data_IF_757078317018
#
_entry.id   IF_757078317018
#
_cell.length_a   1.000
_cell.length_b   1.000
_cell.length_c   1.000
_cell.angle_alpha   90.00
_cell.angle_beta   90.00
_cell.angle_gamma   90.00
#
_symmetry.space_group_name_H-M   'P 1'
#
loop_
_entity.id
_entity.type
_entity.pdbx_description
1 polymer ?
#
# COMPACT_ATOMS: atom_id res chain seq x y z
N UNK A 1 14.60 9.58 1.30
CA UNK A 1 14.26 10.09 3.00
C UNK A 1 13.06 10.82 3.26
N UNK A 2 12.94 11.73 2.57
CA UNK A 2 12.02 12.75 2.55
C UNK A 2 10.63 12.25 2.44
N UNK A 3 10.68 11.17 0.95
CA UNK A 3 9.22 10.68 0.11
C UNK A 3 8.66 9.93 1.28
N UNK A 4 9.91 8.89 2.07
CA UNK A 4 9.36 7.79 2.88
C UNK A 4 8.48 8.75 4.32
N UNK A 5 9.28 9.73 4.49
CA UNK A 5 8.88 10.43 5.59
C UNK A 5 7.19 10.88 5.66
N UNK A 6 7.17 11.15 4.25
CA UNK A 6 5.87 12.04 3.58
C UNK A 6 4.85 10.92 3.76
N UNK A 7 5.44 9.85 2.73
CA UNK A 7 4.28 8.57 3.22
C UNK A 7 3.82 8.19 4.64
N UNK A 8 4.76 8.34 5.42
CA UNK A 8 4.12 8.42 6.84
C UNK A 8 3.06 9.00 7.62
N UNK A 9 3.38 10.42 7.43
CA UNK A 9 2.75 11.24 8.27
C UNK A 9 1.70 11.62 7.54
N UNK A 10 1.78 11.43 5.57
CA UNK A 10 0.31 11.55 5.25
C UNK A 10 -0.18 10.04 4.53
N UNK A 11 -0.42 9.37 5.62
CA UNK A 11 -1.00 7.53 5.32
C UNK A 11 -2.34 7.47 5.28
N UNK A 12 -3.03 8.99 5.44
CA UNK A 12 -4.51 8.93 4.76
C UNK A 12 -5.30 7.51 6.12
N UNK A 13 -5.14 7.36 7.08
CA UNK A 13 -5.53 6.25 7.60
C UNK A 13 -5.18 5.11 7.03
N UNK A 14 -4.14 4.32 6.39
CA UNK A 14 -3.34 3.48 6.10
C UNK A 14 -2.94 2.87 7.26
N UNK A 15 -2.60 1.70 7.74
CA UNK A 15 -1.44 1.20 8.72
C UNK A 15 -0.80 0.33 7.59
N UNK A 16 0.42 1.88 7.86
CA UNK A 16 1.89 1.23 6.68
C UNK A 16 2.82 0.84 8.27
N UNK A 17 3.46 -0.94 7.72
CA UNK A 17 4.81 -1.12 8.19
C UNK A 17 5.65 -0.80 7.20
N UNK A 18 6.77 -0.50 7.85
CA UNK A 18 8.41 -0.23 7.29
C UNK A 18 9.59 -1.11 7.67
N UNK A 19 10.17 -1.60 6.71
CA UNK A 19 11.01 -2.36 6.57
C UNK A 19 12.45 -1.35 5.53
N UNK A 20 13.29 -0.92 6.23
CA UNK A 20 14.45 -0.37 6.02
C UNK A 20 16.02 -0.95 6.20
N UNK A 21 16.33 -1.08 4.91
CA UNK A 21 17.71 -1.95 4.55
C UNK A 21 18.88 -1.02 4.34
N UNK A 22 18.97 0.21 4.66
CA UNK A 22 19.96 1.12 4.57
C UNK A 22 20.59 1.37 5.68
N UNK A 23 22.03 1.02 5.54
CA UNK A 23 23.06 1.62 6.74
C UNK A 23 23.62 3.09 6.82
N UNK A 24 23.92 3.36 5.43
CA UNK A 24 24.42 4.91 5.89
C UNK A 24 24.19 6.13 6.49
N UNK A 25 22.82 5.84 6.76
CA UNK A 25 21.58 7.00 7.18
C UNK A 25 21.22 6.76 8.87
N UNK A 26 21.48 5.34 9.08
CA UNK A 26 20.65 4.91 10.01
C UNK A 26 20.81 5.43 11.23
N UNK A 27 21.54 6.43 11.94
CA UNK A 27 21.42 7.94 12.66
C UNK A 27 20.17 8.92 12.62
N UNK A 28 20.19 9.24 11.55
CA UNK A 28 18.84 10.22 10.86
C UNK A 28 17.78 9.54 10.87
N UNK A 29 17.21 8.54 9.76
CA UNK A 29 16.65 8.27 9.71
C UNK A 29 15.24 7.40 10.49
N UNK A 30 15.91 6.38 11.01
CA UNK A 30 15.05 5.78 12.29
C UNK A 30 15.06 6.59 13.45
N UNK A 31 16.04 7.48 13.82
CA UNK A 31 15.35 8.92 14.82
C UNK A 31 14.47 10.12 13.82
N UNK A 32 14.16 10.27 12.54
CA UNK A 32 13.54 11.17 12.56
C UNK A 32 11.91 10.45 12.25
N UNK A 33 11.90 9.15 11.86
CA UNK A 33 10.76 8.54 12.26
C UNK A 33 10.48 8.43 13.95
N UNK A 34 10.87 8.37 14.80
CA UNK A 34 10.73 7.57 16.11
C UNK A 34 10.51 9.58 16.66
N UNK A 35 11.32 10.26 16.52
CA UNK A 35 11.60 11.55 17.37
C UNK A 35 10.07 12.12 17.29
N UNK A 36 9.13 11.81 16.40
CA UNK A 36 7.53 12.35 16.48
C UNK A 36 7.29 12.32 17.47
N UNK A 37 7.59 13.01 18.59
CA UNK A 37 7.13 13.40 19.65
C UNK A 37 5.61 13.81 19.52
N UNK A 38 4.69 13.65 20.89
CA UNK A 38 3.10 13.85 21.01
C UNK A 38 3.16 15.26 21.23
N UNK A 39 1.59 15.67 20.78
CA UNK A 39 1.79 17.30 21.37
C UNK A 39 1.90 18.12 22.23
N UNK A 40 2.41 17.17 23.66
CA UNK A 40 2.27 17.68 24.82
C UNK A 40 4.18 18.10 24.62
N UNK A 41 4.89 17.96 24.21
CA UNK A 41 5.95 18.39 24.16
C UNK A 41 7.12 17.78 25.40
N UNK A 42 7.11 16.17 25.83
CA UNK A 42 8.02 15.85 27.25
C UNK A 42 8.81 14.45 25.93
N UNK A 43 10.01 14.99 26.19
CA UNK A 43 11.43 14.17 25.71
C UNK A 43 11.01 13.46 26.23
N UNK A 44 10.98 11.94 26.06
CA UNK A 44 11.54 10.57 27.12
C UNK A 44 12.60 10.15 26.60
N UNK A 45 13.62 10.82 27.52
CA UNK A 45 14.99 9.90 27.87
C UNK A 45 14.90 8.36 28.25
N UNK A 46 14.74 7.96 27.27
CA UNK A 46 15.37 6.07 27.89
C UNK A 46 15.59 5.60 26.49
N UNK A 47 16.95 4.85 26.35
CA UNK A 47 16.82 3.90 25.30
C UNK A 47 16.49 2.74 25.72
N UNK A 48 15.64 1.43 25.22
CA UNK A 48 16.01 1.02 24.00
C UNK A 48 14.69 0.38 23.37
N UNK A 49 14.09 -0.39 21.92
CA UNK A 49 13.27 -1.37 22.05
C UNK A 49 12.68 -1.33 22.59
N UNK A 50 11.50 -0.29 23.14
CA UNK A 50 10.58 -0.34 23.88
C UNK A 50 9.55 0.40 23.81
N UNK A 51 8.60 0.41 23.08
CA UNK A 51 7.11 1.02 23.08
C UNK A 51 6.63 1.35 22.15
N UNK A 52 6.67 0.01 20.88
CA UNK A 52 5.66 -0.04 19.92
C UNK A 52 4.69 0.66 20.41
N UNK A 53 3.70 1.76 19.34
CA UNK A 53 2.55 2.34 19.07
C UNK A 53 2.51 3.05 18.18
N UNK A 54 2.04 2.93 17.29
CA UNK A 54 1.61 3.92 15.84
C UNK A 54 2.83 3.64 15.22
N UNK A 55 3.17 3.65 14.07
CA UNK A 55 4.30 3.75 13.26
C UNK A 55 5.32 3.08 13.35
N UNK A 56 5.10 1.91 13.28
CA UNK A 56 6.56 0.90 13.99
C UNK A 56 7.31 0.32 13.02
N UNK A 57 8.37 1.19 12.91
CA UNK A 57 9.97 0.88 11.69
C UNK A 57 10.31 -0.28 12.19
N UNK A 58 10.48 -1.42 11.65
CA UNK A 58 11.89 -2.33 11.58
C UNK A 58 12.92 -2.49 10.87
N UNK A 59 13.89 -2.43 11.65
CA UNK A 59 15.25 -1.71 11.26
C UNK A 59 16.10 -3.40 10.38
N UNK A 60 16.42 -3.57 9.65
CA UNK A 60 17.36 -4.95 9.48
C UNK A 60 18.77 -4.08 9.80
N UNK A 61 19.62 -5.53 10.09
CA UNK A 61 20.77 -5.52 10.14
C UNK A 61 21.74 -5.96 9.51
N UNK A 62 22.47 -5.47 8.02
CA UNK A 62 23.81 -6.32 7.74
C UNK A 62 23.75 -7.78 7.74
N UNK A 63 23.81 -8.09 6.37
CA UNK A 63 25.02 -8.40 5.62
C UNK A 63 25.33 -9.21 4.23
N UNK A 64 26.22 -8.85 3.79
CA UNK A 64 26.23 -8.87 1.62
C UNK A 64 27.02 -10.09 1.66
N UNK A 65 26.10 -10.98 1.24
CA UNK A 65 26.01 -12.36 0.22
C UNK A 65 25.17 -12.17 -0.55
N UNK A 66 24.67 -12.31 -2.46
CA UNK A 66 22.95 -12.28 -2.58
C UNK A 66 22.40 -12.95 -2.10
N UNK A 67 22.74 -13.78 -1.21
CA UNK A 67 21.44 -14.74 -0.71
C UNK A 67 21.47 -14.15 0.79
N UNK A 68 21.79 -13.85 1.56
CA UNK A 68 21.30 -13.42 2.52
C UNK A 68 20.27 -12.09 2.72
N UNK A 69 20.29 -10.87 1.87
CA UNK A 69 19.66 -9.89 2.15
C UNK A 69 18.19 -10.12 1.62
N UNK A 70 17.95 -11.81 1.19
CA UNK A 70 16.41 -12.19 1.24
C UNK A 70 15.87 -12.69 2.33
N UNK A 71 16.92 -13.79 2.90
CA UNK A 71 16.17 -14.02 3.84
C UNK A 71 16.45 -12.95 4.94
N UNK A 72 17.37 -12.03 5.30
CA UNK A 72 16.77 -10.80 6.15
C UNK A 72 15.87 -10.19 5.72
N UNK A 73 15.39 -9.81 4.63
CA UNK A 73 14.16 -9.57 4.41
C UNK A 73 13.08 -10.26 4.94
N UNK A 74 13.09 -11.90 4.78
CA UNK A 74 11.86 -12.30 5.30
C UNK A 74 11.69 -12.91 6.98
N UNK A 75 12.88 -12.51 7.56
CA UNK A 75 13.09 -12.52 8.54
C UNK A 75 12.53 -11.43 9.05
N UNK A 76 12.77 -10.24 8.90
CA UNK A 76 12.24 -8.85 9.49
C UNK A 76 10.58 -8.89 8.71
N UNK A 77 10.25 -9.51 8.00
CA UNK A 77 8.99 -9.11 7.31
C UNK A 77 8.15 -10.36 8.16
N UNK A 78 8.41 -11.49 9.14
CA UNK A 78 8.10 -12.32 10.02
C UNK A 78 7.81 -11.83 11.19
N UNK A 79 9.14 -10.78 11.61
CA UNK A 79 9.11 -10.18 12.61
C UNK A 79 7.76 -9.07 12.56
N UNK A 80 7.98 -8.37 11.50
CA UNK A 80 7.08 -6.77 11.54
C UNK A 80 5.31 -7.33 11.19
N UNK A 81 5.25 -8.49 11.00
CA UNK A 81 3.86 -9.27 10.75
C UNK A 81 3.84 -10.22 12.00
N UNK A 82 4.59 -10.12 12.87
CA UNK A 82 4.30 -11.57 14.53
C UNK A 82 3.22 -12.56 14.18
N UNK A 83 3.65 -12.88 13.12
CA UNK A 83 2.29 -14.24 12.61
C UNK A 83 0.80 -13.89 12.35
N UNK A 84 0.75 -13.24 11.90
CA UNK A 84 -0.48 -12.27 11.71
C UNK A 84 -1.23 -11.64 12.91
N UNK A 85 -0.67 -11.66 13.51
CA UNK A 85 -1.25 -10.73 14.86
C UNK A 85 -1.16 -9.32 14.74
N UNK A 86 -0.04 -8.56 13.80
CA UNK A 86 -0.54 -7.24 13.57
C UNK A 86 -0.43 -7.35 12.14
N UNK A 87 -1.63 -6.18 11.93
CA UNK A 87 -2.44 -6.01 10.60
C UNK A 87 -2.35 -4.98 10.02
N UNK A 88 -1.18 -4.95 8.98
CA UNK A 88 -1.11 -3.51 8.04
C UNK A 88 -2.11 -3.33 6.77
N UNK A 89 -2.67 -2.39 6.30
CA UNK A 89 -2.48 -1.98 5.04
C UNK A 89 -1.90 -2.29 3.44
N UNK A 90 -0.49 -1.78 4.12
CA UNK A 90 0.48 -2.03 3.14
C UNK A 90 2.16 -2.08 4.33
N UNK A 91 3.35 -2.72 3.72
CA UNK A 91 4.49 -2.37 4.38
C UNK A 91 4.85 -1.93 2.96
N UNK A 92 6.21 -0.97 3.74
CA UNK A 92 7.20 -0.34 2.52
C UNK A 92 8.40 -1.11 2.93
N UNK A 93 9.21 -1.27 1.94
CA UNK A 93 10.64 -2.06 1.95
C UNK A 93 11.27 -1.05 1.40
N UNK A 94 12.10 -0.37 2.17
CA UNK A 94 13.52 0.68 1.62
C UNK A 94 14.42 -0.39 1.23
N UNK A 95 15.16 -0.57 0.06
CA UNK A 95 16.35 -0.86 -0.37
C UNK A 95 17.32 -0.02 -0.49
N UNK A 96 18.64 -0.72 -0.03
CA UNK A 96 19.86 -0.11 -0.34
C UNK A 96 19.71 0.64 -1.42
N UNK A 97 20.54 2.10 -1.57
CA UNK A 97 20.72 2.67 -3.09
C UNK A 97 21.56 1.72 -3.97
N UNK A 98 22.06 0.90 -3.74
CA UNK A 98 22.80 -0.08 -4.69
C UNK A 98 22.14 -1.36 -4.73
N UNK A 99 20.61 -1.82 -3.63
CA UNK A 99 19.71 -3.26 -3.86
C UNK A 99 18.98 -3.34 -4.97
N UNK A 100 19.35 -4.42 -5.38
CA UNK A 100 18.74 -4.87 -6.71
C UNK A 100 16.99 -5.00 -6.47
N UNK A 101 15.78 -4.24 -7.04
CA UNK A 101 14.70 -4.75 -6.70
C UNK A 101 14.07 -6.00 -7.56
N UNK A 102 14.78 -6.48 -9.15
CA UNK A 102 14.47 -7.51 -9.46
C UNK A 102 14.67 -8.53 -8.64
N UNK A 103 16.03 -8.90 -7.85
CA UNK A 103 16.61 -9.83 -7.32
C UNK A 103 15.58 -9.95 -5.72
N UNK A 104 15.24 -8.77 -5.17
CA UNK A 104 14.75 -8.90 -4.28
C UNK A 104 13.33 -9.27 -4.55
N UNK A 105 12.15 -9.04 -5.74
CA UNK A 105 11.06 -9.36 -6.00
C UNK A 105 11.43 -10.82 -6.38
N UNK A 106 12.22 -11.44 -7.25
CA UNK A 106 12.33 -12.70 -7.30
C UNK A 106 12.69 -13.72 -6.05
N UNK A 107 13.13 -13.42 -5.48
CA UNK A 107 13.51 -14.44 -3.86
C UNK A 107 11.86 -13.99 -3.85
N UNK A 108 11.32 -13.14 -3.31
CA UNK A 108 10.26 -13.27 -2.59
C UNK A 108 8.93 -14.28 -3.30
N UNK A 109 9.41 -14.50 -4.45
CA UNK A 109 8.38 -15.20 -5.71
C UNK A 109 9.03 -16.55 -4.97
N UNK A 110 10.15 -17.11 -5.23
CA UNK A 110 10.77 -18.55 -5.09
C UNK A 110 10.53 -19.21 -3.56
N UNK A 111 10.35 -17.60 -2.43
CA UNK A 111 9.82 -17.96 -1.34
C UNK A 111 8.43 -18.46 -0.85
N UNK A 112 7.43 -17.20 -1.72
CA UNK A 112 6.36 -17.82 -2.26
C UNK A 112 5.46 -19.26 -2.46
N UNK A 113 6.68 -19.53 -3.43
CA UNK A 113 6.81 -20.74 -3.92
C UNK A 113 6.90 -22.00 -3.24
N UNK A 114 7.83 -21.83 -2.22
CA UNK A 114 8.11 -22.86 -1.20
C UNK A 114 7.08 -22.66 -0.12
N UNK A 115 6.15 -21.49 0.13
CA UNK A 115 5.17 -21.57 0.82
C UNK A 115 5.55 -21.01 2.40
N UNK A 116 6.38 -20.11 2.02
CA UNK A 116 6.88 -19.36 3.15
C UNK A 116 6.07 -18.78 4.16
N UNK A 117 5.86 -18.34 5.52
CA UNK A 117 4.59 -17.93 6.05
C UNK A 117 4.99 -16.43 5.89
N UNK A 118 5.88 -15.58 5.77
CA UNK A 118 5.49 -14.10 5.70
C UNK A 118 4.68 -13.92 4.01
N UNK A 119 5.30 -14.76 3.01
CA UNK A 119 4.20 -14.72 2.00
C UNK A 119 3.16 -14.80 1.53
N UNK A 120 3.04 -15.63 2.70
CA UNK A 120 1.15 -16.32 2.74
C UNK A 120 0.19 -15.05 3.65
N UNK A 121 1.30 -14.17 4.39
CA UNK A 121 0.53 -13.37 5.01
C UNK A 121 0.34 -11.59 4.05
N UNK A 122 1.62 -10.93 3.36
CA UNK A 122 1.84 -10.38 2.30
C UNK A 122 2.69 -10.76 0.74
N UNK A 123 2.18 -9.81 -0.20
CA UNK A 123 2.55 -9.76 -1.90
C UNK A 123 3.04 -8.46 -1.97
N UNK A 124 4.00 -8.80 -2.79
CA UNK A 124 4.96 -7.62 -3.76
C UNK A 124 3.86 -6.71 -4.38
N UNK A 125 3.23 -5.56 -4.24
CA UNK A 125 2.02 -5.36 -4.78
C UNK A 125 3.14 -4.33 -6.23
N UNK A 126 3.95 -3.64 -5.61
CA UNK A 126 4.72 -2.62 -6.51
C UNK A 126 6.03 -2.19 -6.02
N UNK A 127 6.89 -1.71 -7.34
CA UNK A 127 7.71 -1.49 -7.40
C UNK A 127 8.15 -0.20 -7.53
N UNK A 128 8.33 0.93 -6.36
CA UNK A 128 8.64 2.34 -6.68
C UNK A 128 10.05 2.81 -7.04
N UNK A 129 10.63 3.40 -7.86
CA UNK A 129 11.64 3.72 -7.60
C UNK A 129 11.83 5.73 -7.88
N UNK A 130 12.70 6.41 -6.99
CA UNK A 130 12.60 7.67 -6.80
C UNK A 130 13.96 8.20 -7.63
N UNK A 131 13.41 9.17 -8.37
CA UNK A 131 14.27 9.78 -9.15
C UNK A 131 15.13 10.99 -8.91
N UNK A 132 16.05 11.29 -8.65
CA UNK A 132 16.49 12.77 -8.34
C UNK A 132 16.82 13.23 -9.69
N UNK A 133 15.73 14.41 -9.77
CA UNK A 133 15.83 15.29 -11.34
C UNK A 133 16.81 15.85 -11.55
N UNK A 134 17.44 16.67 -9.95
CA UNK A 134 18.85 17.25 -10.22
C UNK A 134 20.67 16.84 -10.72
N UNK A 135 20.42 15.54 -10.87
CA UNK A 135 21.67 14.80 -10.45
C UNK A 135 21.18 13.79 -11.59
N UNK A 136 20.09 13.05 -12.46
CA UNK A 136 20.13 11.94 -12.56
C UNK A 136 20.72 11.73 -14.11
N UNK A 137 20.49 13.17 -14.87
CA UNK A 137 21.15 13.21 -16.17
C UNK A 137 22.70 13.62 -16.02
N UNK A 138 23.37 13.71 -14.92
CA UNK A 138 25.24 13.98 -14.80
C UNK A 138 25.30 12.23 -14.41
N UNK A 139 24.47 11.66 -13.52
CA UNK A 139 25.14 10.61 -12.91
C UNK A 139 24.78 9.20 -13.90
N UNK A 140 23.88 9.43 -14.72
CA UNK A 140 23.73 8.29 -15.97
C UNK A 140 25.11 8.53 -17.00
N UNK A 141 25.52 9.83 -17.37
CA UNK A 141 26.68 9.87 -18.09
C UNK A 141 27.72 9.80 -17.69
N UNK A 142 27.84 9.46 -16.66
CA UNK A 142 29.25 9.11 -15.72
C UNK A 142 29.66 7.58 -15.83
N UNK A 143 31.16 7.31 -15.40
CA UNK A 143 31.76 6.17 -15.77
C UNK A 143 32.47 5.91 -14.58
N UNK A 144 31.97 6.46 -13.27
CA UNK A 144 32.30 6.43 -12.05
C UNK A 144 31.55 5.07 -11.52
N UNK A 145 31.97 3.78 -10.17
CA UNK A 145 31.55 2.90 -9.83
C UNK A 145 30.97 4.00 -8.54
N UNK A 146 29.74 2.43 -7.66
CA UNK A 146 29.25 3.28 -6.91
C UNK A 146 30.02 3.49 -5.49
N UNK A 147 31.25 2.72 -5.51
CA UNK A 147 32.52 2.98 -4.72
C UNK A 147 33.26 4.23 -4.92
N UNK A 148 33.43 4.80 -5.75
CA UNK A 148 33.48 6.45 -6.69
C UNK A 148 32.93 7.00 -5.72
N UNK A 149 31.39 6.88 -5.16
CA UNK A 149 30.53 7.60 -4.77
C UNK A 149 30.59 7.59 -3.17
N UNK A 150 31.27 8.53 -2.14
CA UNK A 150 30.99 8.57 -0.95
C UNK A 150 29.68 8.26 -0.34
N UNK A 151 29.61 7.44 0.48
CA UNK A 151 28.27 7.02 1.13
C UNK A 151 27.55 6.00 0.64
N UNK A 152 27.77 5.94 -0.60
CA UNK A 152 26.84 4.80 -1.34
C UNK A 152 26.95 3.35 -1.37
N UNK A 153 27.94 2.99 -0.91
CA UNK A 153 28.41 1.48 -0.51
C UNK A 153 29.80 1.10 0.97
N UNK A 154 29.83 0.56 1.59
CA UNK A 154 30.68 0.27 2.57
C UNK A 154 31.95 -0.31 2.30
N UNK A 155 33.30 0.46 3.03
CA UNK A 155 34.31 0.49 2.32
C UNK A 155 34.39 -1.48 2.05
N UNK A 156 34.10 -1.98 2.90
CA UNK A 156 34.15 -3.13 2.70
C UNK A 156 33.51 -4.41 1.84
N UNK A 157 32.46 -3.58 1.02
CA UNK A 157 31.56 -4.34 0.15
C UNK A 157 32.26 -4.12 -1.35
N UNK A 158 33.59 -5.17 -1.68
CA UNK A 158 33.55 -5.28 -2.61
C UNK A 158 32.58 -5.52 -4.11
N UNK A 159 31.64 -6.15 -3.99
CA UNK A 159 30.93 -6.87 -4.91
C UNK A 159 30.11 -5.05 -5.43
N UNK A 160 29.84 -4.74 -4.51
CA UNK A 160 29.17 -3.17 -4.63
C UNK A 160 29.73 -2.07 -5.25
N UNK A 161 31.24 -1.71 -4.52
CA UNK A 161 32.03 -0.93 -5.19
C UNK A 161 32.07 -1.10 -6.22
N UNK A 162 32.38 -1.91 -7.35
CA UNK A 162 32.67 -2.18 -8.49
C UNK A 162 31.67 -1.81 -9.52
N UNK A 163 30.26 -1.55 -9.14
CA UNK A 163 29.43 -1.70 -10.25
C UNK A 163 29.39 0.13 -10.71
N UNK A 164 28.83 -0.39 -11.99
CA UNK A 164 28.80 1.25 -12.11
C UNK A 164 27.62 2.04 -11.95
N UNK A 165 27.73 3.36 -11.73
CA UNK A 165 26.78 3.91 -11.53
C UNK A 165 25.24 3.82 -12.71
N UNK A 166 25.40 4.27 -13.78
CA UNK A 166 24.56 3.87 -15.11
C UNK A 166 23.72 2.87 -15.10
N UNK A 167 24.38 1.44 -14.26
CA UNK A 167 24.03 0.37 -14.23
C UNK A 167 23.10 0.27 -13.34
N UNK A 168 23.70 0.41 -12.37
CA UNK A 168 22.58 0.45 -11.18
C UNK A 168 21.10 1.39 -11.26
N UNK A 169 21.61 2.41 -11.92
CA UNK A 169 20.23 3.41 -12.21
C UNK A 169 19.60 2.62 -12.96
N UNK A 170 19.90 2.12 -14.42
CA UNK A 170 19.50 1.79 -15.54
C UNK A 170 18.10 0.05 -14.49
N UNK A 171 18.94 -0.18 -13.64
CA UNK A 171 18.35 -1.50 -13.05
C UNK A 171 17.41 -1.34 -12.58
N UNK A 172 17.23 -0.30 -11.55
CA UNK A 172 16.30 0.42 -10.41
C UNK A 172 14.86 1.23 -11.54
N UNK A 173 15.85 1.44 -12.49
CA UNK A 173 14.28 1.98 -13.44
C UNK A 173 13.46 1.02 -13.82
N UNK A 174 14.09 0.15 -14.84
CA UNK A 174 13.12 -0.85 -15.68
C UNK A 174 12.95 -1.80 -14.56
N UNK A 175 13.25 -2.07 -13.13
CA UNK A 175 12.58 -2.69 -12.56
C UNK A 175 11.08 -2.26 -11.68
N UNK A 176 10.71 -1.07 -11.87
CA UNK A 176 9.84 -0.11 -11.28
C UNK A 176 8.04 -0.10 -12.17
N UNK A 177 7.74 -0.20 -11.41
CA UNK A 177 6.08 0.11 -11.54
C UNK A 177 5.58 1.23 -11.71
N UNK A 178 6.28 2.44 -11.16
CA UNK A 178 6.25 3.66 -10.40
C UNK A 178 7.57 4.24 -10.49
N UNK A 179 7.47 5.29 -11.46
CA UNK A 179 8.57 6.51 -11.31
C UNK A 179 8.56 7.72 -10.34
N UNK A 180 8.87 8.06 -9.79
CA UNK A 180 8.90 9.53 -8.96
C UNK A 180 10.43 10.56 -9.26
N UNK A 181 9.56 11.27 -10.60
CA UNK A 181 10.60 12.12 -10.69
C UNK A 181 11.08 13.43 -9.99
N UNK A 182 11.49 12.97 -8.57
CA UNK A 182 11.07 14.22 -7.62
C UNK A 182 13.04 15.07 -7.55
N UNK A 183 12.77 16.03 -6.88
CA UNK A 183 13.24 17.51 -6.08
C UNK A 183 12.76 18.50 -7.83
N UNK A 184 11.59 18.32 -8.54
CA UNK A 184 11.59 19.45 -9.25
C UNK A 184 11.53 20.91 -8.76
N UNK A 185 11.20 21.38 -7.42
CA UNK A 185 11.84 22.17 -6.59
C UNK A 185 13.19 22.68 -7.07
N UNK A 186 14.46 21.49 -7.31
CA UNK A 186 15.60 22.20 -7.15
C UNK A 186 16.08 22.10 -8.69
N UNK A 187 15.29 20.74 -9.06
CA UNK A 187 15.60 20.94 -10.64
C UNK A 187 15.15 22.19 -11.67
N UNK A 188 16.41 22.36 -12.82
CA UNK A 188 15.76 22.91 -14.08
C UNK A 188 14.63 22.47 -14.44
N UNK A 189 13.52 23.32 -15.69
CA UNK A 189 13.08 22.60 -16.57
C UNK A 189 13.75 21.91 -17.46
N UNK A 190 15.09 21.69 -18.23
CA UNK A 190 15.91 21.25 -18.84
C UNK A 190 16.67 19.79 -18.14
N UNK A 191 16.87 19.83 -16.82
CA UNK A 191 16.95 18.63 -15.93
C UNK A 191 15.98 17.49 -15.44
N UNK A 192 15.08 18.54 -15.45
CA UNK A 192 13.50 17.22 -15.42
C UNK A 192 13.04 16.77 -16.81
N UNK A 193 13.40 17.70 -17.42
CA UNK A 193 13.21 16.91 -19.05
C UNK A 193 13.90 15.84 -19.19
N UNK A 194 15.03 15.97 -19.12
CA UNK A 194 16.68 15.04 -19.65
C UNK A 194 16.12 13.84 -18.32
N UNK A 195 15.67 13.87 -17.55
CA UNK A 195 15.33 13.11 -16.33
C UNK A 195 14.31 11.78 -16.39
N UNK A 196 13.18 13.23 -16.66
CA UNK A 196 11.85 12.68 -17.78
C UNK A 196 12.20 11.16 -19.03
N UNK A 197 12.81 12.09 -19.88
CA UNK A 197 13.01 10.93 -20.89
C UNK A 197 13.95 10.22 -20.85
N UNK A 198 15.17 10.03 -19.61
CA UNK A 198 15.72 8.86 -19.49
C UNK A 198 15.16 7.70 -19.40
N UNK A 199 14.34 8.04 -18.07
CA UNK A 199 13.46 7.48 -16.96
C UNK A 199 12.56 6.73 -18.12
N UNK A 200 11.83 7.81 -19.32
CA UNK A 200 10.77 6.78 -20.27
C UNK A 200 11.49 6.02 -21.13
N UNK A 201 12.88 6.10 -21.55
CA UNK A 201 13.62 5.46 -22.90
C UNK A 201 13.75 4.16 -22.27
N UNK A 202 14.36 4.04 -20.82
CA UNK A 202 14.53 2.77 -20.16
C UNK A 202 13.16 2.03 -19.74
N UNK A 203 12.46 2.47 -19.02
CA UNK A 203 11.14 1.78 -18.61
C UNK A 203 10.19 2.89 -19.18
N UNK A 204 9.08 2.14 -20.24
CA UNK A 204 8.34 3.12 -21.27
C UNK A 204 6.58 2.71 -20.46
N UNK A 205 6.38 1.17 -19.63
CA UNK A 205 5.24 0.87 -18.79
C UNK A 205 5.08 1.01 -17.59
N UNK A 206 5.85 1.98 -17.14
CA UNK A 206 5.86 2.06 -15.65
C UNK A 206 4.91 3.88 -15.63
N UNK A 207 4.17 3.92 -14.74
CA UNK A 207 3.99 5.23 -14.88
C UNK A 207 4.60 5.98 -14.29
N UNK A 208 4.58 7.47 -14.91
CA UNK A 208 5.46 8.57 -14.41
C UNK A 208 4.98 9.52 -13.74
N UNK A 209 6.00 10.02 -12.53
CA UNK A 209 5.13 11.65 -11.75
C UNK A 209 6.01 12.17 -11.29
N UNK A 210 6.47 13.66 -11.50
CA UNK A 210 6.80 14.85 -11.19
C UNK A 210 6.53 15.01 -9.90
N UNK A 211 7.09 14.91 -8.84
CA UNK A 211 6.97 15.53 -7.01
C UNK A 211 8.14 15.74 -6.68
N UNK A 212 8.18 17.19 -5.59
CA UNK A 212 8.95 17.89 -4.66
C UNK A 212 8.68 17.03 -3.18
N UNK A 213 9.91 16.62 -2.73
CA UNK A 213 10.02 16.00 -1.39
C UNK A 213 9.25 14.22 -1.45
N UNK A 214 8.94 14.04 -2.62
CA UNK A 214 8.34 12.57 -2.92
C UNK A 214 6.77 13.03 -2.55
N UNK A 215 6.18 14.14 -2.76
CA UNK A 215 4.74 14.60 -2.07
C UNK A 215 3.99 13.82 -3.92
N UNK A 216 3.07 12.78 -3.67
CA UNK A 216 1.76 12.30 -4.49
C UNK A 216 1.15 11.64 -3.34
N UNK A 217 -0.50 11.10 -4.26
CA UNK A 217 -1.49 10.32 -3.22
C UNK A 217 -0.69 9.68 -3.06
N UNK A 218 -0.85 8.99 -1.64
CA UNK A 218 -1.15 7.45 -1.22
C UNK A 218 -1.05 6.18 -1.47
N UNK A 219 -2.37 6.42 -2.17
CA UNK A 219 -2.93 5.58 -2.70
C UNK A 219 -1.91 5.21 -4.42
N UNK A 220 -1.52 5.80 -4.86
CA UNK A 220 -0.79 6.06 -5.85
C UNK A 220 0.58 5.24 -5.74
N UNK A 221 1.49 5.71 -4.08
CA UNK A 221 2.27 4.39 -3.97
C UNK A 221 2.08 3.44 -3.98
N UNK A 222 1.10 3.00 -3.32
CA UNK A 222 0.52 1.88 -2.58
C UNK A 222 -0.07 0.53 -4.12
N UNK A 223 -0.53 1.59 -5.03
CA UNK A 223 -1.16 0.86 -5.95
C UNK A 223 -2.63 0.66 -5.31
N UNK A 224 -3.36 0.98 -4.50
CA UNK A 224 -4.69 0.92 -3.72
C UNK A 224 -5.65 1.30 -4.42
N UNK A 225 -5.51 2.25 -5.40
CA UNK A 225 -7.11 3.17 -5.85
C UNK A 225 -7.51 2.25 -6.95
N UNK A 226 -6.83 1.34 -7.33
CA UNK A 226 -7.59 0.01 -8.07
C UNK A 226 -8.40 -0.78 -7.78
N UNK A 227 -8.47 -1.00 -6.42
CA UNK A 227 -9.10 -1.84 -5.99
C UNK A 227 -10.16 -1.93 -4.67
N UNK A 228 -10.44 -0.49 -4.36
CA UNK A 228 -11.70 0.37 -4.01
C UNK A 228 -12.49 0.62 -5.05
N UNK A 229 -12.34 0.92 -6.22
CA UNK A 229 -13.10 1.49 -7.31
C UNK A 229 -13.85 0.29 -7.72
N UNK A 230 -13.35 -0.87 -7.31
CA UNK A 230 -14.30 -1.77 -7.98
C UNK A 230 -15.11 -2.47 -7.24
N UNK A 231 -14.64 -2.27 -5.83
CA UNK A 231 -15.79 -2.62 -5.29
C UNK A 231 -16.99 -1.44 -4.73
N UNK A 232 -16.55 -0.14 -4.79
CA UNK A 232 -17.91 0.80 -4.65
C UNK A 232 -18.21 0.71 -6.21
N UNK A 233 -17.73 0.29 -7.28
CA UNK A 233 -19.07 0.09 -8.30
C UNK A 233 -19.90 -1.45 -8.12
N UNK A 234 -19.05 -2.48 -7.71
CA UNK A 234 -20.36 -3.33 -7.30
C UNK A 234 -21.33 -2.95 -6.57
N UNK A 235 -21.28 -2.24 -5.29
CA UNK A 235 -22.10 -1.83 -4.75
C UNK A 235 -23.40 -1.11 -5.23
N UNK A 236 -22.60 -0.35 -6.36
CA UNK A 236 -23.55 0.46 -7.24
C UNK A 236 -24.19 0.03 -8.42
N UNK A 237 -24.14 -1.72 -8.69
CA UNK A 237 -25.47 -2.18 -9.82
C UNK A 237 -26.95 -1.98 -9.28
N UNK A 238 -27.39 -0.97 -9.82
CA UNK A 238 -29.13 -0.94 -9.73
C UNK A 238 -29.22 -2.59 -10.30
N UNK A 239 -30.89 -2.53 -9.61
CA UNK A 239 -31.47 -3.75 -10.41
C UNK A 239 -32.14 -3.36 -11.74
N UNK A 240 -32.01 -4.79 -12.22
CA UNK A 240 -32.24 -4.34 -13.75
C UNK A 240 -33.80 -4.35 -13.69
N UNK A 241 -34.83 -4.38 -12.85
CA UNK A 241 -36.21 -4.70 -13.00
C UNK A 241 -36.48 -3.26 -13.30
N UNK A 242 -37.62 -3.22 -14.41
CA UNK A 242 -38.11 -1.72 -14.92
C UNK A 242 -39.31 -1.34 -13.91
N UNK A 243 -39.50 -2.55 -12.77
CA UNK A 243 -40.68 -2.19 -12.12
C UNK A 243 -40.57 -2.07 -10.22
N UNK A 244 -39.33 -2.51 -10.20
CA UNK A 244 -38.79 -2.48 -8.78
C UNK A 244 -38.84 -0.41 -8.42
N UNK A 245 -39.39 -0.40 -7.28
CA UNK A 245 -39.46 1.06 -6.42
C UNK A 245 -38.86 0.79 -5.23
N UNK A 246 -38.44 -0.28 -4.82
CA UNK A 246 -37.53 -0.33 -3.62
C UNK A 246 -35.96 0.00 -3.48
N UNK A 247 -36.11 1.19 -2.88
CA UNK A 247 -34.42 1.58 -2.70
C UNK A 247 -32.68 0.98 -2.31
N UNK A 248 -33.59 -0.52 -1.46
CA UNK A 248 -32.77 -1.50 -0.75
C UNK A 248 -32.28 -2.73 -2.20
N UNK A 249 -32.80 -2.33 -3.38
CA UNK A 249 -33.23 -3.78 -4.03
C UNK A 249 -31.38 -4.17 -4.34
N UNK A 250 -30.90 -5.29 -3.87
CA UNK A 250 -29.44 -4.91 -4.86
C UNK A 250 -29.64 -6.76 -5.26
N UNK A 251 -28.56 -6.70 -6.51
CA UNK A 251 -28.82 -8.11 -7.61
C UNK A 251 -28.80 -9.50 -7.15
N UNK A 252 -28.53 -9.70 -5.53
CA UNK A 252 -28.46 -11.10 -5.33
C UNK A 252 -29.21 -11.88 -4.39
N UNK A 253 -30.65 -11.04 -4.91
CA UNK A 253 -31.94 -11.94 -4.06
C UNK A 253 -32.09 -12.60 -5.11
N UNK A 254 -31.65 -13.90 -4.31
CA UNK A 254 -32.27 -15.50 -5.50
C UNK A 254 -33.79 -15.63 -4.73
N UNK A 255 -34.14 -16.34 -6.01
CA UNK A 255 -35.84 -16.47 -5.65
C UNK A 255 -36.75 -16.87 -4.79
N UNK A 256 -36.98 -16.35 -3.71
CA UNK A 256 -37.78 -17.36 -2.93
C UNK A 256 -38.91 -15.89 -1.99
N UNK A 257 -39.71 -15.15 -3.14
CA UNK A 257 -40.91 -14.68 -2.36
C UNK A 257 -42.33 -14.77 -3.36
N UNK A 258 -42.43 -15.98 -2.77
CA UNK A 258 -44.09 -16.22 -3.25
C UNK A 258 -45.47 -14.79 -3.38
N UNK A 259 -46.05 -14.16 -3.80
CA UNK A 259 -46.71 -13.22 -3.56
C UNK A 259 -47.95 -13.43 -2.77
N UNK A 260 -48.03 -12.71 -1.89
CA UNK A 260 -49.70 -12.46 -1.28
C UNK A 260 -50.01 -11.28 -1.73
N UNK A 261 -51.30 -11.11 -2.10
CA UNK A 261 -51.96 -9.83 -2.90
C UNK A 261 -52.13 -9.11 -1.98
N UNK A 262 -52.44 -7.84 -2.00
CA UNK A 262 -53.35 -6.79 -1.96
C UNK A 262 -54.28 -6.73 -0.79
N UNK A 263 -54.38 -5.42 0.27
CA UNK A 263 -55.03 -4.93 0.77
C UNK A 263 -55.22 -3.18 0.85
N UNK A 264 -55.45 -2.73 -0.26
CA UNK A 264 -56.05 -0.80 -0.49
C UNK A 264 -57.32 -0.82 0.38
N UNK A 265 -57.31 0.00 1.30
CA UNK A 265 -58.57 0.72 1.89
C UNK A 265 -59.55 -0.14 1.88
N UNK A 266 -60.43 -0.46 3.24
CA UNK A 266 -61.79 0.01 4.05
C UNK A 266 -62.22 0.09 5.37
N UNK A 267 -62.70 1.26 5.34
CA UNK A 267 -63.14 1.99 6.97
C UNK A 267 -63.75 0.49 7.68
N UNK A 268 -63.56 0.68 8.81
CA UNK A 268 -64.34 -0.16 9.66
C UNK A 268 -65.83 0.24 9.89
N UNK A 269 -66.85 -0.56 9.31
CA UNK A 269 -68.26 -0.49 10.05
C UNK A 269 -68.76 -2.20 10.94
N UNK A 270 -69.31 -1.92 11.84
CA UNK A 270 -69.51 -2.79 12.70
C UNK A 270 -70.85 -3.39 11.90
N UNK A 271 -70.83 -5.03 12.45
CA UNK A 271 -72.37 -5.58 12.56
C UNK A 271 -71.98 -7.19 12.80
N UNK A 272 -72.22 -7.82 13.50
CA UNK A 272 -72.87 -9.58 13.72
C UNK A 272 -72.33 -10.05 12.19
N UNK A 273 -71.74 -11.11 12.96
CA UNK A 273 -71.82 -12.20 11.57
C UNK A 273 -72.98 -13.79 12.19
N UNK A 274 -73.34 -13.89 11.10
CA UNK A 274 -74.62 -15.08 11.36
C UNK A 274 -74.81 -16.53 10.60
N UNK A 275 -73.12 -16.72 10.84
CA UNK A 275 -72.31 -17.71 9.83
C UNK A 275 -72.34 -18.61 11.43
N UNK A 276 -72.86 -20.33 11.66
CA UNK A 276 -73.35 -20.91 12.63
C UNK A 276 -71.82 -21.93 13.14
N UNK A 277 -70.77 -21.50 11.72
CA UNK A 277 -69.60 -22.08 11.88
C UNK A 277 -68.30 -21.29 11.67
N UNK A 278 -68.20 -20.08 12.43
CA UNK A 278 -67.40 -19.09 12.56
C UNK A 278 -66.44 -19.16 13.87
N UNK A 279 -65.21 -19.48 13.98
CA UNK A 279 -64.16 -19.34 15.15
C UNK A 279 -63.38 -18.19 15.15
N UNK A 280 -64.25 -16.92 14.37
CA UNK A 280 -63.64 -15.75 14.86
C UNK A 280 -63.58 -14.93 15.80
N UNK A 281 -62.54 -14.78 16.68
CA UNK A 281 -62.94 -14.11 17.93
C UNK A 281 -62.60 -12.65 17.83
N UNK A 282 -62.80 -11.68 16.64
CA UNK A 282 -62.60 -10.56 16.28
C UNK A 282 -63.71 -9.90 16.46
N UNK A 283 -65.20 -10.39 16.33
CA UNK A 283 -66.61 -10.00 17.08
C UNK A 283 -67.60 -11.24 17.78
N UNK A 284 -68.59 -10.19 18.14
CA UNK A 284 -69.40 -11.22 18.83
C UNK A 284 -70.47 -12.27 18.38
N UNK A 285 -70.94 -12.77 18.74
CA UNK A 285 -71.75 -14.48 18.19
C UNK A 285 -73.33 -14.31 19.75
N UNK A 286 -74.46 -13.25 19.45
CA UNK A 286 -75.34 -13.23 20.00
C UNK A 286 -76.26 -14.05 19.01
N UNK A 287 -76.54 -14.92 19.66
CA UNK A 287 -77.99 -15.79 19.12
C UNK A 287 -79.34 -15.07 19.15
N UNK A 288 -80.24 -14.69 18.15
CA UNK A 288 -81.38 -14.54 18.59
C UNK A 288 -82.29 -15.80 18.13
#
# INVERSE_FOLDING_TARGET
TSCLTNLLSNNEGYKIGVVINDIASVNIDAKLVANRMDPNGIPSASSPAALLKEGETIELQNGCACCSLADELLDSMDQLLDGGKRKFDAVVVELSGVGDPTAVKQNWMDAASMGHPSTLLADVNRVVTVIDAATFGTDWMTWDTAGDRGGWVEEDDDCATQRKVPELLAEQVEAADTLLINKVDLAGASQVSIASGLARQLNKDAELFETSFGQIPIDTILGLATTQKKEKEKEKEKCIDPGCADPGCTKEHDDSHSHDHASADHEASSSSCSDPGCTDTSHDHTSA
#
